data_IF_715249247798
#
_entry.id   IF_715249247798
#
_cell.length_a   1.000
_cell.length_b   1.000
_cell.length_c   1.000
_cell.angle_alpha   90.00
_cell.angle_beta   90.00
_cell.angle_gamma   90.00
#
_symmetry.space_group_name_H-M   'P 1'
#
loop_
_entity.id
_entity.type
_entity.pdbx_description
1 polymer ?
#
# COMPACT_ATOMS: atom_id res chain seq x y z
N UNK A 1 -11.61 -18.70 -1.41
CA UNK A 1 -11.88 -19.39 -2.71
C UNK A 1 -12.48 -18.23 -3.68
N UNK A 2 -11.81 -18.05 -4.90
CA UNK A 2 -11.59 -16.55 -5.47
C UNK A 2 -13.19 -17.03 -6.26
N UNK A 3 -13.79 -16.25 -6.04
CA UNK A 3 -14.95 -16.18 -7.07
C UNK A 3 -14.77 -15.32 -8.23
N UNK A 4 -15.00 -15.60 -9.65
CA UNK A 4 -14.65 -14.76 -10.49
C UNK A 4 -15.78 -14.49 -11.09
N UNK A 5 -16.42 -13.09 -11.48
CA UNK A 5 -18.07 -12.70 -12.14
C UNK A 5 -17.58 -12.23 -13.15
N UNK A 6 -18.42 -12.84 -14.38
CA UNK A 6 -18.82 -11.76 -15.74
C UNK A 6 -19.23 -10.77 -15.62
N UNK A 7 -18.84 -9.73 -16.43
CA UNK A 7 -18.79 -8.24 -16.50
C UNK A 7 -18.89 -7.72 -17.91
N UNK A 8 -19.95 -6.67 -18.39
CA UNK A 8 -20.33 -6.70 -20.40
C UNK A 8 -19.97 -4.82 -19.76
N UNK A 9 -18.77 -4.72 -20.28
CA UNK A 9 -18.71 -3.14 -20.66
C UNK A 9 -18.54 -2.70 -21.93
N UNK A 10 -19.33 -1.27 -21.86
CA UNK A 10 -19.87 -0.90 -23.12
C UNK A 10 -17.92 -0.01 -23.44
N UNK A 11 -17.45 0.05 -24.89
CA UNK A 11 -16.22 0.81 -24.98
C UNK A 11 -16.74 1.64 -25.94
N UNK A 12 -16.47 3.02 -25.97
CA UNK A 12 -16.13 3.60 -27.88
C UNK A 12 -14.71 2.68 -28.67
N UNK A 13 -15.39 2.92 -29.75
CA UNK A 13 -14.69 2.10 -30.65
C UNK A 13 -13.46 2.30 -30.66
N UNK A 14 -12.99 3.01 -31.19
CA UNK A 14 -11.65 3.95 -31.02
C UNK A 14 -10.77 3.36 -29.72
N UNK A 15 -11.45 3.12 -28.52
CA UNK A 15 -10.59 2.91 -27.32
C UNK A 15 -10.98 1.07 -27.27
N UNK A 16 -11.45 0.21 -28.14
CA UNK A 16 -11.26 -1.01 -27.91
C UNK A 16 -10.28 -1.23 -28.72
N UNK A 17 -10.37 -0.47 -29.84
CA UNK A 17 -9.17 -0.71 -31.07
C UNK A 17 -7.70 -0.41 -29.93
N UNK A 18 -7.39 0.39 -29.53
CA UNK A 18 -6.37 0.94 -28.53
C UNK A 18 -6.04 -0.23 -27.75
N UNK A 19 -7.09 -0.71 -27.39
CA UNK A 19 -6.86 -1.88 -25.96
C UNK A 19 -6.51 -3.12 -26.85
N UNK A 20 -6.89 -3.74 -27.74
CA UNK A 20 -6.73 -4.55 -28.61
C UNK A 20 -5.15 -4.42 -28.82
N UNK A 21 -4.56 -3.02 -29.57
CA UNK A 21 -3.29 -3.42 -30.14
C UNK A 21 -2.57 -3.19 -28.90
N UNK A 22 -2.61 -3.20 -27.87
CA UNK A 22 -1.80 -3.21 -27.05
C UNK A 22 -1.97 -4.38 -26.28
N UNK A 23 -2.98 -4.87 -26.40
CA UNK A 23 -3.01 -6.31 -26.33
C UNK A 23 -2.42 -7.59 -26.70
N UNK A 24 -1.97 -7.35 -28.02
CA UNK A 24 -1.47 -7.81 -29.20
C UNK A 24 0.32 -7.88 -29.33
N UNK A 25 0.75 -6.39 -28.82
CA UNK A 25 1.80 -6.40 -28.43
C UNK A 25 2.27 -6.99 -26.85
N UNK A 26 1.60 -6.76 -26.08
CA UNK A 26 2.05 -7.48 -24.76
C UNK A 26 2.06 -8.73 -24.46
N UNK A 27 0.88 -9.21 -25.79
CA UNK A 27 1.01 -10.60 -25.66
C UNK A 27 -0.03 -11.17 -24.25
N UNK A 28 -0.99 -10.06 -24.03
CA UNK A 28 -2.05 -10.50 -22.46
C UNK A 28 -3.27 -10.42 -23.46
N UNK A 29 -4.20 -11.14 -22.75
CA UNK A 29 -5.83 -10.77 -22.93
C UNK A 29 -6.41 -9.27 -22.45
N UNK A 30 -7.46 -8.78 -23.35
CA UNK A 30 -7.59 -7.55 -22.58
C UNK A 30 -8.35 -7.59 -21.67
N UNK A 31 -9.13 -8.66 -21.19
CA UNK A 31 -9.58 -8.95 -19.60
C UNK A 31 -8.65 -8.68 -18.65
N UNK A 32 -7.43 -9.24 -18.49
CA UNK A 32 -5.85 -9.14 -17.96
C UNK A 32 -5.88 -7.54 -17.97
N UNK A 33 -5.81 -6.80 -19.24
CA UNK A 33 -5.32 -5.40 -18.91
C UNK A 33 -6.41 -4.35 -18.11
N UNK A 34 -7.94 -5.05 -18.23
CA UNK A 34 -8.75 -3.89 -17.96
C UNK A 34 -8.28 -4.39 -16.04
N UNK A 35 -8.46 -5.45 -15.99
CA UNK A 35 -8.38 -5.83 -14.38
C UNK A 35 -6.61 -4.99 -13.64
N UNK A 36 -5.93 -4.65 -14.50
CA UNK A 36 -4.63 -3.95 -14.48
C UNK A 36 -4.94 -2.54 -14.21
N UNK A 37 -5.45 -2.43 -15.02
CA UNK A 37 -5.80 -0.75 -15.36
C UNK A 37 -6.82 -0.18 -13.86
N UNK A 38 -7.90 -1.42 -13.87
CA UNK A 38 -8.69 -1.08 -12.70
C UNK A 38 -8.28 -1.15 -11.44
N UNK A 39 -7.26 -1.81 -11.23
CA UNK A 39 -6.19 -2.07 -9.75
C UNK A 39 -5.30 -0.97 -9.58
N UNK A 40 -4.68 -0.18 -11.34
CA UNK A 40 -4.12 0.88 -10.91
C UNK A 40 -4.71 1.78 -10.75
N UNK A 41 -6.15 2.39 -11.61
CA UNK A 41 -7.09 3.45 -10.80
C UNK A 41 -7.11 3.42 -9.26
N UNK A 42 -7.47 2.22 -9.17
CA UNK A 42 -7.84 2.02 -7.45
C UNK A 42 -6.95 2.64 -6.43
N UNK A 43 -5.67 2.09 -6.85
CA UNK A 43 -4.27 2.49 -5.98
C UNK A 43 -3.98 4.11 -6.15
N UNK A 44 -4.21 4.45 -7.05
CA UNK A 44 -3.61 5.63 -7.55
C UNK A 44 -5.06 6.59 -7.02
N UNK A 45 -6.24 6.70 -6.72
CA UNK A 45 -7.37 7.39 -6.46
C UNK A 45 -7.06 6.71 -4.95
N UNK A 46 -7.59 5.33 -4.27
CA UNK A 46 -7.64 5.13 -2.78
C UNK A 46 -6.57 5.59 -2.05
N UNK A 47 -5.58 5.63 -2.05
CA UNK A 47 -4.21 5.63 -1.42
C UNK A 47 -4.43 6.90 -0.55
N UNK A 48 -5.20 7.90 -0.40
CA UNK A 48 -5.80 8.80 0.45
C UNK A 48 -6.63 8.73 1.53
N UNK A 49 -6.94 7.33 1.64
CA UNK A 49 -7.80 6.89 2.99
C UNK A 49 -6.88 6.33 3.86
N UNK A 50 -6.04 7.22 4.57
CA UNK A 50 -5.92 6.71 5.70
C UNK A 50 -6.62 6.19 6.78
N UNK A 51 -5.94 4.92 7.27
CA UNK A 51 -6.79 4.22 7.97
C UNK A 51 -6.77 4.76 9.26
N UNK A 52 -8.07 4.78 9.48
CA UNK A 52 -8.54 6.07 10.59
C UNK A 52 -8.02 5.39 12.37
N UNK A 53 -7.53 4.14 12.15
CA UNK A 53 -6.62 3.19 12.78
C UNK A 53 -5.47 3.08 12.98
N UNK A 54 -4.38 4.26 13.17
CA UNK A 54 -2.95 3.75 13.59
C UNK A 54 -2.93 4.18 15.05
N UNK A 55 -4.09 2.86 15.79
CA UNK A 55 -4.22 3.17 17.35
C UNK A 55 -4.54 2.33 18.40
N UNK A 56 -4.88 0.87 17.48
CA UNK A 56 -4.78 -0.54 17.73
C UNK A 56 -3.93 -1.10 18.39
N UNK A 57 -2.82 -0.10 19.47
CA UNK A 57 -2.09 -1.11 20.41
C UNK A 57 -2.85 -1.84 21.40
N UNK A 58 -2.92 -3.34 21.21
CA UNK A 58 -3.31 -3.84 22.53
C UNK A 58 -2.20 -4.43 23.07
N UNK A 59 -1.58 -3.17 23.92
CA UNK A 59 0.11 -3.81 24.40
C UNK A 59 -0.76 -3.88 26.41
N UNK A 60 -1.65 -3.89 26.60
CA UNK A 60 -2.06 -3.98 28.29
C UNK A 60 -1.15 -3.20 29.05
N UNK A 61 -0.62 -2.28 28.93
CA UNK A 61 0.08 -1.74 29.58
C UNK A 61 -0.50 -0.04 28.98
N UNK A 62 -1.02 0.51 29.85
CA UNK A 62 -1.46 2.25 29.95
C UNK A 62 -0.80 2.91 29.82
N UNK A 63 0.52 2.63 30.73
CA UNK A 63 1.26 3.54 31.31
C UNK A 63 2.21 4.16 29.95
N UNK A 64 2.55 3.21 28.88
CA UNK A 64 3.14 3.71 27.34
C UNK A 64 3.45 5.43 27.36
N UNK A 65 2.25 5.85 27.06
CA UNK A 65 1.82 7.30 27.32
C UNK A 65 2.68 8.57 27.79
N UNK A 66 2.27 8.00 29.20
CA UNK A 66 2.74 8.81 30.75
C UNK A 66 4.35 9.22 30.44
N UNK A 67 4.78 7.31 30.31
CA UNK A 67 6.27 7.18 30.57
C UNK A 67 7.09 7.44 28.81
N UNK A 68 6.15 8.51 27.62
CA UNK A 68 6.96 8.49 26.72
C UNK A 68 8.25 8.67 26.75
N UNK A 69 8.63 10.10 27.12
CA UNK A 69 10.05 10.62 27.46
C UNK A 69 11.03 9.84 28.13
N UNK A 70 10.79 9.47 29.12
CA UNK A 70 11.40 8.10 30.28
C UNK A 70 12.11 7.23 29.65
N UNK A 71 11.34 6.55 28.22
CA UNK A 71 11.59 5.43 27.48
C UNK A 71 12.41 6.26 26.68
N UNK A 72 11.88 7.09 25.58
CA UNK A 72 12.73 7.89 24.66
C UNK A 72 14.33 8.09 24.87
N UNK A 73 14.15 8.79 26.46
CA UNK A 73 15.46 9.38 26.96
C UNK A 73 16.64 8.23 27.09
N UNK A 74 16.24 7.07 27.32
CA UNK A 74 17.21 5.90 27.36
C UNK A 74 17.66 4.97 26.65
N UNK A 75 17.44 5.21 25.19
CA UNK A 75 17.65 4.75 23.70
C UNK A 75 18.45 5.87 22.99
N UNK A 76 17.82 7.17 23.34
CA UNK A 76 18.17 8.35 22.15
C UNK A 76 19.56 8.96 22.74
N UNK A 77 19.74 8.83 24.07
CA UNK A 77 21.09 9.91 23.81
C UNK A 77 22.19 9.02 24.54
N UNK A 78 22.75 8.21 23.46
CA UNK A 78 23.85 7.76 23.25
C UNK A 78 25.07 8.57 22.24
N UNK A 79 25.66 9.72 22.77
CA UNK A 79 26.89 10.26 21.66
C UNK A 79 28.00 9.59 22.43
N UNK A 80 28.71 9.09 21.08
CA UNK A 80 30.34 8.78 21.11
C UNK A 80 30.53 7.49 21.46
N UNK A 81 31.61 6.77 20.60
CA UNK A 81 32.60 6.67 20.74
C UNK A 81 33.38 5.25 21.31
N UNK A 82 34.08 4.31 21.02
CA UNK A 82 34.96 3.20 21.80
C UNK A 82 36.21 3.85 22.22
N UNK A 83 36.31 3.09 23.43
CA UNK A 83 37.96 2.37 24.16
C UNK A 83 39.18 3.37 24.33
N UNK A 84 40.22 2.86 24.78
CA UNK A 84 39.91 2.50 26.34
C UNK A 84 40.89 2.50 27.18
N UNK A 85 41.58 1.78 28.00
CA UNK A 85 41.63 1.72 29.28
C UNK A 85 43.66 2.12 29.14
N UNK A 86 44.30 2.76 30.22
CA UNK A 86 44.78 1.94 31.31
C UNK A 86 44.23 1.20 32.72
#
# INVERSE_FOLDING_TARGET
MSSRMKMTIYFEESDYRRLKAISLELGRSPASLVRDAVAAFVRRRLRAKKVQSLGSGRSGRYDLSERAEELLKGEFLRPACRTPTP
#
